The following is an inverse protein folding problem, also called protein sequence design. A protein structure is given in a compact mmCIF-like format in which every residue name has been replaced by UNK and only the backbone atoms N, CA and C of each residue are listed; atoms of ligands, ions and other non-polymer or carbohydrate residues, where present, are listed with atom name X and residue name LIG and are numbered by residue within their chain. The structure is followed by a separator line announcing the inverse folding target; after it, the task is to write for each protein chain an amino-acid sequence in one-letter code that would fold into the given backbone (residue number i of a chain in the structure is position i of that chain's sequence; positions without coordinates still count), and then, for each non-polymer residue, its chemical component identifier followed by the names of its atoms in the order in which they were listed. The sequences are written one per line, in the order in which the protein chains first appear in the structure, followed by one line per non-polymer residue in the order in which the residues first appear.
data_IF_507568997452
#
_entry.id   IF_507568997452
#
_cell.length_a   1.000
_cell.length_b   1.000
_cell.length_c   1.000
_cell.angle_alpha   90.00
_cell.angle_beta   90.00
_cell.angle_gamma   90.00
#
_symmetry.space_group_name_H-M   'P 1'
#
loop_
_entity.id
_entity.type
_entity.pdbx_description
1 polymer ?
#
# COMPACT_ATOMS: atom_id res chain seq x y z
N UNK A 1 0.30 0.43 7.97
CA UNK A 1 0.39 0.53 6.61
C UNK A 1 -1.24 0.11 6.04
N UNK A 2 -1.71 -0.67 6.10
CA UNK A 2 -2.92 -1.39 5.48
C UNK A 2 -4.05 0.06 5.41
N UNK A 3 -4.16 0.13 6.71
CA UNK A 3 -5.34 1.32 7.20
C UNK A 3 -5.29 2.39 6.49
N UNK A 4 -3.51 3.33 6.17
CA UNK A 4 -3.38 4.31 5.17
C UNK A 4 -3.58 4.15 4.17
N UNK A 5 -3.24 2.81 3.42
CA UNK A 5 -3.82 2.54 1.92
C UNK A 5 -5.28 2.68 1.99
N UNK A 6 -6.09 1.56 2.98
CA UNK A 6 -7.61 1.95 3.45
C UNK A 6 -7.84 3.61 3.26
N UNK A 7 -7.78 4.27 4.02
CA UNK A 7 -7.36 5.70 3.73
C UNK A 7 -7.84 6.11 2.75
N UNK A 8 -6.36 6.19 2.02
CA UNK A 8 -6.29 7.09 0.36
C UNK A 8 -7.14 6.52 -0.30
N UNK A 9 -7.19 4.88 -0.33
CA UNK A 9 -8.04 4.34 -1.63
C UNK A 9 -7.23 3.93 -2.68
N UNK A 10 -6.07 4.78 -3.06
CA UNK A 10 -5.16 4.70 -4.32
C UNK A 10 -3.91 5.50 -3.71
N UNK A 11 -2.40 5.40 -3.75
CA UNK A 11 -1.49 6.26 -2.80
C UNK A 11 -0.27 5.70 -3.87
N UNK A 12 0.94 5.82 -3.49
CA UNK A 12 2.44 5.84 -4.25
C UNK A 12 2.80 4.99 -3.19
N UNK A 13 3.96 3.73 -3.22
CA UNK A 13 5.06 3.77 -2.28
C UNK A 13 5.60 4.48 -1.48
N UNK A 14 6.40 5.88 -1.96
CA UNK A 14 6.92 6.81 -1.64
C UNK A 14 5.81 7.93 -0.84
N UNK A 15 4.83 8.08 -1.40
CA UNK A 15 3.23 8.53 -0.23
C UNK A 15 3.17 7.64 1.23
N UNK A 16 3.23 6.70 0.90
CA UNK A 16 3.16 5.63 1.60
C UNK A 16 3.95 5.42 3.04
N UNK A 17 5.12 5.27 2.38
CA UNK A 17 6.27 5.44 3.59
C UNK A 17 6.41 6.92 4.28
N UNK A 18 6.15 7.77 3.46
CA UNK A 18 6.17 9.60 4.07
C UNK A 18 4.82 9.11 5.43
N UNK A 19 4.09 9.39 5.37
CA UNK A 19 2.85 8.76 6.11
C UNK A 19 2.78 7.83 7.15
N UNK A 20 3.60 6.43 6.87
CA UNK A 20 4.17 5.96 8.44
C UNK A 20 4.88 6.54 8.74
N UNK A 21 6.38 7.71 8.25
CA UNK A 21 7.10 8.18 8.62
C UNK A 21 6.54 9.14 10.19
N UNK A 22 5.49 9.90 9.57
CA UNK A 22 4.74 11.13 9.80
C UNK A 22 4.21 10.59 11.25
N UNK A 23 3.36 8.67 11.44
CA UNK A 23 3.05 8.62 12.39
C UNK A 23 4.10 8.16 13.27
N UNK A 24 5.54 8.08 13.03
CA UNK A 24 6.72 7.78 13.77
C UNK A 24 6.82 6.44 13.83
N UNK A 25 6.84 5.65 12.04
CA UNK A 25 6.75 4.38 11.82
C UNK A 25 7.85 4.13 10.67
N UNK A 26 8.61 3.61 10.71
CA UNK A 26 10.45 3.88 10.40
C UNK A 26 10.06 2.14 10.03
N UNK A 27 10.32 1.78 8.80
CA UNK A 27 10.45 0.38 8.33
C UNK A 27 11.88 0.36 7.34
N UNK A 28 12.49 -0.95 7.14
CA UNK A 28 13.54 -0.57 6.31
C UNK A 28 12.78 -1.49 5.20
N UNK A 29 13.93 -0.88 3.86
CA UNK A 29 12.72 -1.12 2.26
C UNK A 29 11.93 -3.02 2.06
N UNK A 30 13.37 -3.57 2.84
CA UNK A 30 12.89 -4.85 2.71
C UNK A 30 11.95 -5.18 3.51
N UNK A 31 11.46 -4.89 4.81
CA UNK A 31 9.92 -4.86 5.49
C UNK A 31 8.90 -4.63 4.74
N UNK A 32 9.31 -3.20 4.56
CA UNK A 32 7.97 -2.38 3.29
C UNK A 32 7.60 -3.26 2.57
N UNK A 33 8.65 -3.74 1.57
CA UNK A 33 8.42 -4.56 0.39
C UNK A 33 8.29 -5.72 0.95
N UNK A 34 8.16 -6.86 1.73
CA UNK A 34 7.95 -7.75 2.58
C UNK A 34 6.35 -7.78 2.50
N UNK A 35 6.07 -6.73 3.36
CA UNK A 35 4.21 -6.17 4.15
C UNK A 35 3.91 -6.19 2.61
N UNK A 36 4.05 -5.32 1.87
CA UNK A 36 3.20 -4.91 0.61
C UNK A 36 3.17 -6.32 -0.12
N UNK A 37 3.80 -7.31 -0.50
CA UNK A 37 4.01 -8.55 -1.03
C UNK A 37 2.98 -9.29 -0.29
N UNK A 38 3.14 -9.62 0.75
CA UNK A 38 1.89 -10.07 1.70
C UNK A 38 0.74 -9.13 1.44
N UNK A 39 0.26 -8.22 1.45
CA UNK A 39 -0.84 -7.52 1.74
C UNK A 39 -1.65 -8.08 0.43
N UNK A 40 -0.54 -8.02 -0.90
CA UNK A 40 -1.21 -8.66 -2.51
C UNK A 40 -1.35 -9.64 -2.43
N UNK A 41 -0.59 -10.57 -2.03
CA UNK A 41 -1.26 -12.01 -1.61
C UNK A 41 -2.42 -12.56 -1.16
N UNK A 42 -2.29 -11.91 0.06
CA UNK A 42 -3.66 -11.58 0.59
C UNK A 42 -5.08 -10.92 -0.25
N UNK A 43 -5.15 -10.36 -1.30
CA UNK A 43 -5.45 -9.96 -2.08
C UNK A 43 -6.51 -8.50 -1.89
N UNK A 44 -5.59 -7.84 -0.75
CA UNK A 44 -5.90 -6.66 0.13
C UNK A 44 -5.50 -5.38 -0.85
N UNK A 45 -4.47 -5.77 -1.40
CA UNK A 45 -4.11 -4.30 -2.27
C UNK A 45 -4.03 -5.30 -3.55
N UNK A 46 -3.89 -4.07 -4.60
CA UNK A 46 -2.86 -4.10 -5.86
C UNK A 46 -1.62 -3.57 -6.11
N UNK A 47 -0.56 -4.07 -6.16
CA UNK A 47 0.37 -3.02 -6.55
C UNK A 47 1.30 -3.05 -8.19
N UNK A 48 0.90 -2.10 -8.78
CA UNK A 48 1.63 -2.48 -10.02
C UNK A 48 2.89 -0.80 -10.31
N UNK A 49 3.87 -0.81 -11.42
CA UNK A 49 4.53 0.00 -11.45
C UNK A 49 3.72 0.96 -12.50
N UNK A 50 4.29 2.14 -11.90
CA UNK A 50 3.95 3.39 -12.81
C UNK A 50 5.49 4.20 -13.62
N UNK A 51 6.21 3.74 -12.98
CA UNK A 51 7.78 3.88 -13.74
C UNK A 51 8.70 2.65 -12.87
N UNK A 52 9.89 2.90 -13.57
CA UNK A 52 10.68 1.75 -12.91
C UNK A 52 11.39 1.67 -11.63
N UNK A 53 11.05 3.04 -11.15
CA UNK A 53 11.38 3.28 -9.54
C UNK A 53 9.89 3.55 -8.51
N UNK A 54 9.08 3.80 -9.02
CA UNK A 54 7.44 4.22 -8.96
C UNK A 54 6.63 2.94 -9.12
N UNK A 55 6.12 3.16 -7.74
CA UNK A 55 4.39 2.41 -7.79
C UNK A 55 3.52 3.00 -7.57
N UNK A 56 2.37 2.74 -7.78
CA UNK A 56 0.89 2.79 -7.16
C UNK A 56 0.87 1.61 -5.86
N UNK A 57 -0.20 1.56 -5.21
CA UNK A 57 -0.72 0.84 -4.48
C UNK A 57 -2.14 1.54 -4.88
N UNK A 58 -3.28 -0.20 -4.49
CA UNK A 58 -4.73 0.51 -4.68
C UNK A 58 -5.02 -0.44 -3.60
N UNK A 59 -6.30 -0.10 -2.82
CA UNK A 59 -6.90 -0.99 -2.21
C UNK A 59 -8.13 -1.91 -3.39
N UNK A 60 -8.43 -3.05 -2.77
CA UNK A 60 -8.55 -3.53 -3.07
C UNK A 60 -10.02 -4.06 -2.64
N UNK A 61 -11.05 -3.17 -3.11
CA UNK A 61 -12.15 -2.91 -2.29
C UNK A 61 -13.03 -4.10 -2.50
N UNK A 62 -13.41 -4.83 -1.43
CA UNK A 62 -14.25 -5.80 -1.67
C UNK A 62 -15.51 -5.65 -2.30
N UNK A 63 -15.59 -6.07 -3.28
CA UNK A 63 -16.89 -6.04 -4.31
C UNK A 63 -17.80 -6.70 -3.89
N UNK A 64 -18.04 -6.90 -2.92
CA UNK A 64 -18.88 -7.31 -2.06
C UNK A 64 -19.62 -5.88 -0.72
N UNK A 65 -20.40 -4.83 -1.37
CA UNK A 65 -21.49 -4.27 -0.78
C UNK A 65 -20.94 -2.67 -1.25
N UNK A 66 -22.03 -2.78 -2.14
CA UNK A 66 -22.94 -2.12 -2.82
C UNK A 66 -23.91 -2.21 -3.90
N UNK A 67 -25.08 -3.14 -3.25
CA UNK A 67 -26.21 -3.47 -3.64
C UNK A 67 -27.28 -3.90 -2.58
#
# INVERSE_FOLDING_TARGET
MFEKIRQAGTMTDADLMKDLAKDGVTLADSDFNKTLLDLEIYGLVRVSWVTKDKRRIELVADSGTAS
#
